data_IF_049206033024
#
_entry.id   IF_049206033024
#
_cell.length_a   1.000
_cell.length_b   1.000
_cell.length_c   1.000
_cell.angle_alpha   90.00
_cell.angle_beta   90.00
_cell.angle_gamma   90.00
#
_symmetry.space_group_name_H-M   'P 1'
#
loop_
_entity.id
_entity.type
_entity.pdbx_description
1 polymer ?
#
# COMPACT_ATOMS: atom_id res chain seq x y z
N UNK A 1 -28.30 58.87 52.69
CA UNK A 1 -27.67 57.22 53.02
C UNK A 1 -27.50 56.64 52.04
N UNK A 2 -26.32 56.03 51.04
CA UNK A 2 -25.12 56.26 50.98
C UNK A 2 -24.41 56.32 49.70
N UNK A 3 -23.45 56.85 49.52
CA UNK A 3 -22.37 57.34 47.96
C UNK A 3 -21.63 56.15 48.38
N UNK A 4 -21.22 55.83 47.00
CA UNK A 4 -19.63 54.85 47.38
C UNK A 4 -19.25 55.64 45.91
N UNK A 5 -17.70 55.80 46.13
CA UNK A 5 -16.93 56.94 45.25
C UNK A 5 -15.96 55.67 44.63
N UNK A 6 -15.34 56.33 43.79
CA UNK A 6 -14.37 55.81 42.56
C UNK A 6 -13.09 56.14 42.78
N UNK A 7 -12.65 55.53 43.31
CA UNK A 7 -10.92 55.56 42.92
C UNK A 7 -10.12 55.54 41.99
N UNK A 8 -9.56 57.11 41.67
CA UNK A 8 -8.46 57.08 40.32
C UNK A 8 -7.33 56.52 40.86
N UNK A 9 -6.23 55.81 40.22
CA UNK A 9 -4.68 55.49 40.41
C UNK A 9 -4.29 55.93 39.12
N UNK A 10 -2.77 56.88 39.38
CA UNK A 10 -1.97 57.45 38.58
C UNK A 10 -1.02 56.46 38.02
N UNK A 11 -1.38 56.96 36.49
CA UNK A 11 -0.12 56.10 35.85
C UNK A 11 1.10 57.00 35.85
N UNK A 12 2.06 55.96 36.19
CA UNK A 12 3.65 56.23 36.16
C UNK A 12 4.25 56.57 35.12
N UNK A 13 5.01 57.73 34.88
CA UNK A 13 5.39 57.71 33.44
C UNK A 13 7.16 56.95 33.47
N UNK A 14 7.65 56.49 32.73
CA UNK A 14 8.96 55.68 32.73
C UNK A 14 9.74 56.55 31.36
N UNK A 15 10.46 57.43 32.20
CA UNK A 15 11.75 58.74 31.12
C UNK A 15 12.48 57.18 29.99
N UNK A 16 12.70 57.76 28.97
CA UNK A 16 13.41 57.30 27.71
C UNK A 16 14.82 58.33 27.55
N UNK A 17 15.93 57.67 28.02
CA UNK A 17 17.04 58.56 27.55
C UNK A 17 17.63 58.48 26.25
N UNK A 18 17.20 59.69 25.34
CA UNK A 18 18.51 60.40 23.69
C UNK A 18 19.65 60.46 24.19
N UNK A 19 20.81 60.17 23.51
CA UNK A 19 21.07 60.29 22.70
C UNK A 19 22.97 59.61 21.92
N UNK A 20 23.03 58.89 20.80
CA UNK A 20 24.04 59.44 20.64
C UNK A 20 24.80 58.68 18.96
N UNK A 21 25.00 58.89 18.03
CA UNK A 21 25.06 58.80 16.98
C UNK A 21 26.53 58.51 16.49
N UNK A 22 26.94 57.44 15.49
CA UNK A 22 27.98 57.00 14.48
C UNK A 22 29.05 56.65 14.94
N UNK A 23 30.15 55.86 14.10
CA UNK A 23 30.44 56.10 12.85
C UNK A 23 30.11 54.58 11.63
N UNK A 24 29.95 55.42 10.33
CA UNK A 24 29.84 54.29 9.08
C UNK A 24 31.25 53.08 8.88
N UNK A 25 30.89 52.36 7.88
CA UNK A 25 31.53 50.84 7.63
C UNK A 25 33.05 51.08 7.17
N UNK A 26 33.86 50.75 7.42
CA UNK A 26 35.66 50.16 6.89
C UNK A 26 35.13 48.88 5.99
N UNK A 27 36.19 48.59 5.46
CA UNK A 27 36.34 47.83 4.28
C UNK A 27 36.55 46.12 4.83
N UNK A 28 36.43 45.01 4.22
CA UNK A 28 36.93 43.86 4.07
C UNK A 28 36.27 42.71 4.24
N UNK A 29 36.79 41.32 3.69
CA UNK A 29 36.89 40.69 2.68
C UNK A 29 35.79 40.46 1.74
N UNK A 30 35.87 40.18 0.61
CA UNK A 30 35.14 38.94 -0.46
C UNK A 30 35.00 37.57 0.07
N UNK A 31 33.70 36.95 0.62
CA UNK A 31 33.49 35.50 0.40
C UNK A 31 34.09 34.83 -0.85
N UNK A 32 34.90 33.71 -0.77
CA UNK A 32 35.23 33.09 -1.98
C UNK A 32 33.61 32.23 -2.50
N UNK A 33 33.30 32.32 -3.98
CA UNK A 33 32.30 31.87 -4.86
C UNK A 33 33.26 30.21 -4.29
N UNK A 34 32.54 29.27 -3.84
CA UNK A 34 32.87 28.00 -4.00
C UNK A 34 31.57 27.50 -4.75
N UNK A 35 32.05 26.75 -6.39
CA UNK A 35 31.11 26.31 -7.14
C UNK A 35 31.47 25.05 -6.56
N UNK A 36 30.00 24.63 -5.57
CA UNK A 36 29.84 23.24 -4.93
C UNK A 36 29.29 22.29 -6.26
N UNK A 37 29.44 21.41 -6.15
CA UNK A 37 29.26 20.60 -7.70
C UNK A 37 28.45 19.59 -7.03
N UNK A 38 27.31 19.99 -6.45
CA UNK A 38 26.74 19.33 -6.02
C UNK A 38 25.46 18.11 -6.65
N UNK A 39 25.79 18.20 -7.97
CA UNK A 39 24.76 17.22 -9.13
C UNK A 39 25.59 15.91 -8.85
N UNK A 40 26.73 15.39 -8.51
CA UNK A 40 27.06 14.10 -8.55
C UNK A 40 26.92 13.20 -7.57
N UNK A 41 26.77 13.85 -5.90
CA UNK A 41 26.57 13.34 -4.98
C UNK A 41 25.31 12.82 -4.64
N UNK A 42 24.11 13.15 -5.44
CA UNK A 42 22.67 13.21 -5.00
C UNK A 42 22.01 11.57 -6.15
N UNK A 43 22.95 11.18 -7.08
CA UNK A 43 22.98 9.58 -7.98
C UNK A 43 23.20 8.88 -7.11
N UNK A 44 25.14 8.96 -6.78
CA UNK A 44 25.23 7.39 -5.90
C UNK A 44 24.18 7.41 -4.51
N UNK A 45 24.00 8.11 -3.70
CA UNK A 45 22.65 8.44 -2.99
C UNK A 45 21.97 8.06 -2.73
N UNK A 46 21.22 8.19 -3.93
CA UNK A 46 19.58 7.46 -4.12
C UNK A 46 20.38 6.22 -4.61
N UNK A 47 21.15 5.59 -5.42
CA UNK A 47 21.08 4.22 -6.04
C UNK A 47 21.65 3.27 -4.57
N UNK A 48 22.10 3.67 -3.55
CA UNK A 48 22.57 3.48 -1.90
C UNK A 48 20.84 2.82 -0.93
N UNK A 49 20.25 3.70 -1.51
CA UNK A 49 19.21 3.79 -0.48
C UNK A 49 18.08 2.84 -1.45
N UNK A 50 18.15 2.94 -3.06
CA UNK A 50 17.22 2.20 -3.51
C UNK A 50 17.48 0.55 -3.43
N UNK A 51 19.61 0.42 -3.45
CA UNK A 51 20.15 -0.92 -3.72
C UNK A 51 19.60 -1.61 -2.08
N UNK A 52 19.60 -1.10 -0.84
CA UNK A 52 19.52 -0.95 0.43
C UNK A 52 17.60 -1.52 0.79
N UNK A 53 16.70 -0.58 -0.12
CA UNK A 53 15.35 -1.08 0.06
C UNK A 53 14.56 -2.11 -0.35
N UNK A 54 15.43 -2.27 -1.75
CA UNK A 54 15.42 -3.87 -2.47
C UNK A 54 15.93 -4.89 -2.01
N UNK A 55 17.11 -4.87 -1.65
CA UNK A 55 17.19 -6.11 -0.55
C UNK A 55 16.51 -6.63 0.55
N UNK A 56 15.91 -5.68 0.61
CA UNK A 56 14.50 -5.42 1.96
C UNK A 56 13.50 -6.10 1.66
N UNK A 57 13.09 -5.38 0.56
CA UNK A 57 12.08 -5.99 0.27
C UNK A 57 11.49 -6.95 -1.57
N UNK A 58 12.90 -7.14 -2.22
CA UNK A 58 12.86 -7.66 -3.61
C UNK A 58 12.73 -8.64 -3.48
N UNK A 59 13.13 -9.86 -2.40
CA UNK A 59 13.36 -11.11 -2.16
C UNK A 59 12.57 -11.34 -1.38
N UNK A 60 12.33 -12.76 -1.64
CA UNK A 60 11.26 -13.51 -0.48
C UNK A 60 11.79 -13.71 0.92
N UNK A 61 11.09 -13.39 1.96
CA UNK A 61 11.98 -13.55 3.50
C UNK A 61 11.45 -14.28 4.41
N UNK A 62 12.02 -15.52 4.29
CA UNK A 62 11.54 -16.71 5.34
C UNK A 62 10.69 -15.92 6.44
N UNK A 63 11.22 -15.17 7.21
CA UNK A 63 11.08 -14.58 8.69
C UNK A 63 9.08 -14.33 8.32
N UNK A 64 8.96 -14.06 7.12
CA UNK A 64 6.96 -14.35 6.61
C UNK A 64 6.75 -15.35 6.89
N UNK A 65 7.21 -16.11 6.67
CA UNK A 65 6.43 -17.47 6.57
C UNK A 65 6.76 -18.09 7.98
N UNK A 66 7.63 -17.62 8.96
CA UNK A 66 7.81 -18.15 10.38
C UNK A 66 6.13 -17.40 11.04
N UNK A 67 6.45 -16.32 10.65
CA UNK A 67 5.21 -15.52 11.34
C UNK A 67 4.04 -15.53 11.19
N UNK A 68 3.63 -16.12 9.94
CA UNK A 68 2.85 -16.65 9.22
C UNK A 68 2.00 -18.22 9.79
N UNK A 69 3.16 -18.99 10.35
CA UNK A 69 2.75 -19.98 10.81
C UNK A 69 2.12 -20.20 12.27
N UNK A 70 2.50 -19.00 12.87
CA UNK A 70 1.36 -19.01 14.13
C UNK A 70 0.05 -17.85 13.87
N UNK A 71 0.02 -17.47 12.17
CA UNK A 71 -1.55 -17.10 12.08
C UNK A 71 -2.69 -18.01 12.58
N UNK A 72 -3.95 -17.82 12.76
CA UNK A 72 -5.24 -19.14 13.21
C UNK A 72 -6.18 -18.28 12.60
N UNK A 73 -6.59 -18.75 11.43
CA UNK A 73 -7.81 -18.05 11.16
C UNK A 73 -9.11 -17.78 12.00
N UNK A 74 -9.14 -19.14 12.73
CA UNK A 74 -10.30 -19.27 14.30
C UNK A 74 -10.14 -17.83 15.11
N UNK A 75 -9.17 -17.29 15.55
CA UNK A 75 -8.80 -16.52 16.28
C UNK A 75 -8.14 -14.93 16.05
N UNK A 76 -8.09 -15.68 14.69
CA UNK A 76 -7.22 -14.10 14.09
C UNK A 76 -8.09 -13.13 13.69
N UNK A 77 -8.13 -11.61 14.08
CA UNK A 77 -8.54 -10.59 13.57
C UNK A 77 -7.80 -9.56 12.84
N UNK A 78 -6.95 -9.88 12.27
CA UNK A 78 -6.31 -9.85 11.02
C UNK A 78 -6.04 -11.16 9.88
N UNK A 79 -5.24 -10.94 8.94
CA UNK A 79 -5.66 -11.65 7.23
C UNK A 79 -3.98 -12.18 7.22
N UNK A 80 -3.98 -13.87 6.37
CA UNK A 80 -2.55 -14.51 6.58
C UNK A 80 -1.70 -13.55 5.72
N UNK A 81 -1.78 -12.28 4.44
CA UNK A 81 -1.18 -11.38 3.72
C UNK A 81 -0.65 -10.71 4.62
N UNK A 82 -1.46 -9.96 5.95
CA UNK A 82 -1.02 -9.27 6.86
C UNK A 82 0.00 -9.88 8.10
N UNK A 83 1.19 -10.45 7.48
CA UNK A 83 1.90 -11.24 8.38
C UNK A 83 3.01 -11.55 7.94
N UNK A 84 3.62 -10.97 6.66
CA UNK A 84 4.51 -10.89 5.44
C UNK A 84 5.65 -9.59 6.19
N UNK A 85 6.85 -9.32 5.86
CA UNK A 85 7.92 -8.15 5.96
C UNK A 85 8.17 -7.68 4.69
N UNK A 86 7.10 -7.96 3.74
CA UNK A 86 7.36 -6.65 2.60
C UNK A 86 6.93 -5.48 2.64
N UNK A 87 6.94 -4.67 1.20
CA UNK A 87 5.99 -3.85 1.84
C UNK A 87 4.76 -3.82 1.83
N UNK A 88 4.19 -2.77 2.41
CA UNK A 88 2.64 -2.69 2.46
C UNK A 88 2.47 -4.96 3.18
N UNK A 89 3.37 -5.20 3.98
CA UNK A 89 3.31 -6.79 3.72
C UNK A 89 2.73 -7.19 3.45
N UNK A 90 2.64 -8.01 2.25
CA UNK A 90 2.60 -8.66 0.66
C UNK A 90 3.13 -7.96 -0.52
N UNK A 91 3.58 -6.78 -1.13
CA UNK A 91 4.02 -6.34 -1.88
C UNK A 91 5.59 -6.49 -1.93
N UNK A 92 5.81 -8.00 -3.11
CA UNK A 92 7.31 -8.02 -3.18
C UNK A 92 7.57 -6.96 -4.46
N UNK A 93 8.78 -5.75 -4.21
CA UNK A 93 8.96 -5.02 -5.24
C UNK A 93 10.18 -5.45 -6.21
N UNK A 94 9.58 -5.59 -6.91
CA UNK A 94 10.37 -5.80 -8.09
C UNK A 94 11.38 -4.40 -8.85
N UNK A 95 12.42 -4.19 -8.81
CA UNK A 95 13.31 -2.77 -9.70
C UNK A 95 13.07 -3.68 -10.86
N UNK A 96 12.18 -3.02 -11.87
CA UNK A 96 12.59 -2.06 -13.43
C UNK A 96 13.51 -1.31 -12.79
N UNK A 97 14.97 -0.69 -13.91
CA UNK A 97 15.65 0.45 -13.95
C UNK A 97 14.77 1.59 -14.59
N UNK A 98 13.26 1.52 -14.61
CA UNK A 98 12.65 2.62 -15.01
C UNK A 98 11.13 2.90 -14.04
N UNK A 99 11.36 1.87 -12.77
CA UNK A 99 10.24 2.20 -11.91
C UNK A 99 10.56 3.12 -10.61
N UNK A 100 9.54 4.43 -11.28
CA UNK A 100 9.50 5.35 -10.67
C UNK A 100 8.24 5.37 -9.17
N UNK A 101 8.92 5.72 -8.03
CA UNK A 101 7.89 5.79 -6.82
C UNK A 101 6.13 5.86 -6.64
N UNK A 102 5.48 6.11 -7.61
CA UNK A 102 4.03 6.02 -7.58
C UNK A 102 3.34 4.39 -8.03
N UNK A 103 2.41 4.86 -7.84
CA UNK A 103 1.50 3.96 -8.57
C UNK A 103 2.00 3.48 -10.09
N UNK A 104 1.85 1.97 -10.18
CA UNK A 104 2.17 1.59 -11.46
C UNK A 104 1.26 2.38 -12.63
N UNK A 105 1.24 3.28 -12.81
CA UNK A 105 0.52 4.23 -13.71
C UNK A 105 1.26 4.44 -14.83
N UNK A 106 1.47 3.34 -15.89
CA UNK A 106 1.71 3.05 -17.32
C UNK A 106 1.38 1.85 -18.07
N UNK A 107 1.50 2.11 -19.38
CA UNK A 107 0.84 1.12 -20.09
C UNK A 107 1.60 -0.22 -19.96
N UNK A 108 2.93 -0.24 -19.83
CA UNK A 108 4.15 -0.67 -19.51
C UNK A 108 3.62 -2.11 -18.15
N UNK A 109 3.00 -1.28 -17.15
CA UNK A 109 2.44 -2.00 -15.82
C UNK A 109 1.75 -2.98 -15.97
N UNK A 110 0.50 -2.44 -16.57
CA UNK A 110 0.06 -3.41 -17.24
C UNK A 110 0.19 -4.55 -17.89
N UNK A 111 -0.79 -5.88 -17.79
CA UNK A 111 -0.94 -6.76 -18.78
C UNK A 111 -1.47 -6.61 -19.90
N UNK A 112 -0.67 -6.59 -21.22
CA UNK A 112 -1.12 -6.78 -22.25
C UNK A 112 -2.65 -7.87 -23.00
N UNK A 113 -3.46 -6.42 -23.35
CA UNK A 113 -4.73 -7.05 -23.90
C UNK A 113 -5.48 -8.01 -22.56
N UNK A 114 -5.05 -7.50 -21.47
CA UNK A 114 -5.71 -8.07 -20.53
C UNK A 114 -5.68 -9.52 -20.15
N UNK A 115 -4.00 -10.09 -20.54
CA UNK A 115 -3.93 -11.34 -20.74
C UNK A 115 -3.15 -11.93 -19.27
N UNK A 116 -3.18 -12.34 -18.59
CA UNK A 116 -1.97 -12.89 -17.68
C UNK A 116 -1.60 -14.52 -17.85
N UNK A 117 -0.56 -14.54 -17.83
CA UNK A 117 0.07 -15.79 -18.19
C UNK A 117 0.59 -16.66 -16.70
N UNK A 118 0.19 -17.89 -16.17
CA UNK A 118 0.43 -18.09 -15.00
C UNK A 118 0.68 -19.41 -15.43
N UNK A 119 1.84 -19.88 -14.63
CA UNK A 119 2.20 -21.22 -13.92
C UNK A 119 2.27 -21.61 -12.46
N UNK A 120 1.67 -22.85 -12.57
CA UNK A 120 1.83 -23.21 -11.21
C UNK A 120 3.04 -23.72 -10.66
N UNK A 121 4.05 -23.74 -9.84
CA UNK A 121 5.00 -24.65 -9.86
C UNK A 121 5.01 -24.73 -8.34
N UNK A 122 4.61 -24.51 -7.47
CA UNK A 122 4.08 -24.64 -6.24
C UNK A 122 3.93 -26.46 -5.69
N UNK A 123 4.47 -27.13 -4.88
CA UNK A 123 3.72 -27.87 -4.78
C UNK A 123 2.75 -28.18 -3.79
N UNK A 124 1.87 -27.60 -4.48
CA UNK A 124 0.16 -27.63 -4.02
C UNK A 124 -0.60 -28.88 -3.87
N UNK A 125 -1.62 -29.06 -3.00
CA UNK A 125 -2.58 -30.58 -2.97
C UNK A 125 -3.45 -30.27 -4.15
N UNK A 126 -4.03 -31.05 -4.60
CA UNK A 126 -4.96 -31.05 -5.69
C UNK A 126 -6.16 -29.68 -5.73
N UNK A 127 -6.60 -29.83 -4.29
CA UNK A 127 -7.51 -29.36 -3.40
C UNK A 127 -7.38 -28.02 -3.63
N UNK A 128 -6.11 -27.41 -3.19
CA UNK A 128 -5.51 -26.27 -3.69
C UNK A 128 -5.18 -25.54 -4.81
N UNK A 129 -4.89 -26.13 -5.57
CA UNK A 129 -4.70 -26.03 -7.34
C UNK A 129 -6.30 -25.80 -7.25
N UNK A 130 -7.17 -26.02 -7.23
CA UNK A 130 -8.52 -25.87 -7.52
C UNK A 130 -9.13 -24.68 -6.71
N UNK A 131 -8.26 -24.67 -5.42
CA UNK A 131 -8.41 -23.08 -4.89
C UNK A 131 -8.12 -21.96 -6.05
N UNK A 132 -6.66 -21.99 -6.35
CA UNK A 132 -6.02 -21.27 -6.81
C UNK A 132 -6.91 -21.16 -8.64
N UNK A 133 -7.18 -21.81 -9.06
CA UNK A 133 -7.84 -22.00 -10.76
C UNK A 133 -9.52 -21.43 -9.94
N UNK A 134 -10.16 -21.57 -8.68
CA UNK A 134 -11.18 -20.74 -8.52
C UNK A 134 -10.94 -19.09 -8.51
N UNK A 135 -10.26 -18.63 -8.16
CA UNK A 135 -9.52 -17.29 -7.85
C UNK A 135 -9.19 -16.42 -9.00
N UNK A 136 -8.52 -17.29 -10.05
CA UNK A 136 -8.49 -16.72 -11.42
C UNK A 136 -10.42 -16.81 -12.18
N UNK A 137 -10.52 -17.56 -11.79
CA UNK A 137 -12.03 -17.47 -12.68
C UNK A 137 -12.80 -16.80 -11.69
N UNK A 138 -12.82 -16.32 -10.54
CA UNK A 138 -13.58 -15.70 -10.18
C UNK A 138 -13.61 -13.98 -10.67
N UNK A 139 -12.11 -13.70 -10.92
CA UNK A 139 -11.54 -12.43 -11.67
C UNK A 139 -11.87 -12.28 -12.76
N UNK A 140 -11.98 -13.39 -13.95
CA UNK A 140 -12.02 -13.48 -15.26
C UNK A 140 -13.83 -13.27 -15.47
N UNK A 141 -14.62 -14.26 -14.06
CA UNK A 141 -16.29 -14.19 -14.09
C UNK A 141 -16.64 -12.38 -14.09
N UNK A 142 -15.94 -11.52 -13.37
CA UNK A 142 -16.45 -10.32 -13.07
C UNK A 142 -15.74 -9.24 -14.31
N UNK A 143 -14.69 -9.70 -14.90
CA UNK A 143 -14.44 -8.47 -15.42
C UNK A 143 -13.44 -9.12 -17.49
N UNK A 144 -12.78 -8.38 -17.56
CA UNK A 144 -12.09 -8.55 -18.93
C UNK A 144 -11.06 -9.18 -19.11
N UNK A 145 -9.95 -9.17 -18.04
CA UNK A 145 -9.10 -10.10 -16.90
C UNK A 145 -9.12 -11.64 -17.63
N UNK A 146 -7.70 -12.03 -18.52
CA UNK A 146 -7.72 -13.73 -18.92
C UNK A 146 -6.69 -14.15 -18.42
N UNK A 147 -6.67 -15.31 -17.57
CA UNK A 147 -6.12 -16.13 -17.27
C UNK A 147 -5.58 -17.22 -17.98
N UNK A 148 -4.38 -17.90 -18.51
CA UNK A 148 -3.94 -18.51 -19.13
C UNK A 148 -2.63 -19.19 -19.06
N UNK A 149 -2.32 -20.64 -19.14
CA UNK A 149 -1.20 -21.73 -18.73
C UNK A 149 -0.27 -20.99 -19.99
N UNK A 150 0.80 -20.36 -19.09
CA UNK A 150 1.97 -20.38 -19.70
C UNK A 150 2.81 -21.26 -20.41
N UNK A 151 3.45 -20.91 -21.81
CA UNK A 151 4.26 -22.24 -22.30
C UNK A 151 5.74 -21.60 -22.70
N UNK A 152 6.43 -23.02 -21.98
CA UNK A 152 7.75 -22.56 -22.10
C UNK A 152 8.20 -22.10 -23.77
N UNK A 153 8.65 -21.00 -23.78
CA UNK A 153 9.44 -20.31 -25.04
C UNK A 153 8.68 -19.36 -25.95
N UNK A 154 7.23 -19.00 -25.53
CA UNK A 154 6.00 -18.77 -26.22
C UNK A 154 6.18 -17.70 -25.66
N UNK A 155 5.38 -17.41 -24.11
CA UNK A 155 5.12 -15.96 -23.21
C UNK A 155 6.57 -15.65 -22.58
N UNK A 156 7.16 -14.41 -22.71
CA UNK A 156 8.32 -13.83 -22.01
C UNK A 156 7.89 -13.65 -20.39
N UNK A 157 6.72 -12.51 -20.37
CA UNK A 157 6.26 -12.06 -18.76
C UNK A 157 4.94 -13.30 -18.35
N UNK A 158 5.38 -13.47 -17.29
CA UNK A 158 4.30 -14.44 -16.48
C UNK A 158 4.23 -14.71 -15.14
N UNK A 159 2.97 -15.09 -14.36
CA UNK A 159 3.03 -14.75 -13.27
C UNK A 159 3.49 -16.71 -12.77
N UNK A 160 4.58 -17.15 -11.58
CA UNK A 160 5.17 -18.38 -11.30
C UNK A 160 4.44 -18.41 -9.66
N UNK A 161 3.31 -19.05 -9.79
CA UNK A 161 2.54 -19.49 -8.49
C UNK A 161 3.02 -20.10 -7.63
N UNK A 162 3.78 -20.00 -6.42
CA UNK A 162 4.52 -20.65 -5.97
C UNK A 162 4.12 -21.07 -4.34
N UNK A 163 4.52 -21.80 -3.06
CA UNK A 163 4.51 -21.79 -2.01
C UNK A 163 5.35 -22.58 -1.33
N UNK A 164 6.50 -21.30 -1.04
CA UNK A 164 7.32 -21.64 -0.22
C UNK A 164 6.91 -21.01 1.01
N UNK A 165 7.91 -21.15 1.62
CA UNK A 165 7.67 -20.69 3.52
C UNK A 165 8.64 -19.30 3.63
N UNK A 166 7.69 -18.48 3.31
CA UNK A 166 7.91 -17.01 2.75
C UNK A 166 6.27 -15.88 3.25
N UNK A 167 5.18 -16.75 3.34
CA UNK A 167 4.34 -16.23 3.72
C UNK A 167 3.60 -16.01 2.06
N UNK A 168 2.36 -14.98 2.55
CA UNK A 168 1.17 -14.45 0.96
C UNK A 168 2.35 -13.15 0.61
N UNK A 169 2.05 -13.09 -1.01
CA UNK A 169 2.94 -11.99 -1.55
C UNK A 169 2.49 -12.16 -2.67
N UNK A 170 2.77 -10.61 -4.20
CA UNK A 170 2.81 -10.97 -5.11
C UNK A 170 3.24 -9.34 -5.54
N UNK A 171 4.16 -9.03 -6.76
CA UNK A 171 4.26 -7.93 -7.00
C UNK A 171 3.15 -7.19 -7.20
N UNK A 172 2.97 -6.10 -7.50
CA UNK A 172 2.06 -5.10 -7.78
C UNK A 172 2.58 -5.00 -9.39
N UNK A 173 1.00 -5.32 -10.64
CA UNK A 173 1.38 -5.24 -11.79
C UNK A 173 2.48 -6.36 -12.47
N UNK A 174 2.69 -5.96 -13.71
CA UNK A 174 3.35 -6.87 -14.88
C UNK A 174 4.90 -6.51 -14.27
N UNK A 175 6.01 -7.18 -14.16
CA UNK A 175 7.11 -6.64 -13.96
C UNK A 175 8.01 -7.01 -14.83
N UNK A 176 7.76 -8.07 -15.90
CA UNK A 176 8.63 -8.16 -16.73
C UNK A 176 9.38 -9.24 -16.48
N UNK A 177 9.03 -10.23 -17.46
CA UNK A 177 10.13 -11.80 -17.38
C UNK A 177 8.73 -12.63 -16.10
N UNK A 178 9.77 -13.63 -15.48
CA UNK A 178 9.40 -14.42 -14.68
C UNK A 178 8.63 -13.51 -12.93
N UNK A 179 7.74 -13.50 -12.60
CA UNK A 179 7.44 -12.56 -11.32
C UNK A 179 6.37 -13.73 -10.51
N UNK A 180 7.25 -13.75 -9.12
CA UNK A 180 6.62 -14.92 -8.04
C UNK A 180 5.78 -14.27 -7.45
N UNK A 181 4.57 -15.15 -7.44
CA UNK A 181 3.30 -14.77 -6.40
C UNK A 181 3.36 -16.31 -5.55
N UNK A 182 3.38 -15.35 -4.31
CA UNK A 182 3.28 -17.01 -3.16
C UNK A 182 2.43 -17.05 -2.58
N UNK A 183 1.66 -18.59 -2.20
CA UNK A 183 0.97 -19.13 -1.49
C UNK A 183 1.12 -19.87 -0.56
N UNK A 184 2.22 -19.29 0.74
CA UNK A 184 2.61 -20.42 1.85
C UNK A 184 1.34 -21.61 1.94
N UNK A 185 1.37 -22.87 1.86
CA UNK A 185 0.34 -23.56 2.01
C UNK A 185 0.44 -23.98 3.48
N UNK A 186 -0.39 -24.41 4.50
CA UNK A 186 -2.05 -23.99 3.82
C UNK A 186 -2.65 -22.62 3.84
N UNK A 187 -1.75 -21.67 4.95
CA UNK A 187 -2.44 -20.52 5.52
C UNK A 187 -3.26 -19.48 4.07
N UNK A 188 -2.42 -19.11 3.13
CA UNK A 188 -2.43 -18.15 2.04
C UNK A 188 -3.42 -19.35 0.78
N UNK A 189 -3.51 -20.23 1.24
CA UNK A 189 -4.63 -20.93 0.07
C UNK A 189 -5.83 -20.98 0.31
N UNK A 190 -6.17 -19.85 0.41
CA UNK A 190 -7.86 -19.38 0.66
C UNK A 190 -8.27 -18.99 -1.12
N UNK A 191 -9.55 -18.84 -1.05
CA UNK A 191 -10.34 -18.34 -2.41
C UNK A 191 -10.01 -16.83 -2.09
N UNK A 192 -10.07 -16.09 -0.82
CA UNK A 192 -10.05 -14.30 -0.38
C UNK A 192 -8.28 -14.14 -1.15
N UNK A 193 -7.50 -14.88 -0.61
CA UNK A 193 -6.05 -14.08 -0.33
C UNK A 193 -5.62 -14.99 -1.41
N UNK A 194 -5.62 -15.90 -2.35
CA UNK A 194 -4.84 -16.05 -3.68
C UNK A 194 -5.98 -15.22 -4.70
N UNK A 195 -7.54 -14.24 -4.75
CA UNK A 195 -7.54 -13.37 -5.08
C UNK A 195 -7.01 -12.09 -4.76
N UNK A 196 -6.73 -11.91 -3.64
CA UNK A 196 -5.99 -10.32 -3.14
C UNK A 196 -4.41 -10.40 -3.71
N UNK A 197 -4.08 -11.51 -4.19
CA UNK A 197 -2.70 -11.79 -4.56
C UNK A 197 -2.20 -11.53 -6.05
N UNK A 198 -3.68 -12.39 -6.75
CA UNK A 198 -3.57 -12.08 -8.15
C UNK A 198 -4.19 -10.18 -8.70
N UNK A 199 -4.79 -9.66 -7.53
CA UNK A 199 -4.84 -8.53 -7.84
C UNK A 199 -3.77 -7.39 -7.36
N UNK A 200 -3.19 -7.65 -6.71
CA UNK A 200 -1.54 -7.19 -6.84
C UNK A 200 -0.95 -7.41 -7.98
N UNK A 201 -1.02 -8.70 -8.52
CA UNK A 201 -0.26 -8.75 -9.44
C UNK A 201 -1.29 -8.22 -11.29
N UNK A 202 -1.94 -7.59 -11.11
CA UNK A 202 -3.21 -6.59 -11.83
C UNK A 202 -2.86 -4.84 -12.29
N UNK A 203 -1.96 -4.89 -10.85
CA UNK A 203 -1.37 -3.88 -10.42
C UNK A 203 -2.20 -2.66 -9.45
N UNK A 204 -2.49 -3.37 -8.69
CA UNK A 204 -3.61 -2.56 -7.67
C UNK A 204 -2.46 -2.85 -5.86
N UNK A 205 -2.81 -1.53 -5.64
CA UNK A 205 -2.11 -1.18 -3.69
C UNK A 205 -3.65 -1.58 -3.35
N UNK A 206 -3.22 -1.44 -1.78
CA UNK A 206 -3.96 -1.28 -0.76
C UNK A 206 -4.96 -0.38 -1.03
N UNK A 207 -6.15 -0.38 -0.04
CA UNK A 207 -6.86 0.79 -0.37
C UNK A 207 -6.65 1.50 0.95
N UNK A 208 -5.83 1.14 2.18
CA UNK A 208 -5.51 1.71 3.08
C UNK A 208 -4.38 2.76 3.00
N UNK A 209 -3.42 2.75 1.41
CA UNK A 209 -2.94 3.70 1.30
C UNK A 209 -2.99 4.55 0.09
N UNK A 210 -4.60 4.72 -0.34
CA UNK A 210 -5.01 6.28 -0.77
C UNK A 210 -4.64 6.91 -0.53
N UNK A 211 -4.23 8.20 -1.43
CA UNK A 211 -3.89 8.94 -1.21
C UNK A 211 -4.91 9.79 0.09
N UNK A 212 -6.43 9.71 -0.29
CA UNK A 212 -7.51 10.68 0.40
C UNK A 212 -7.91 9.43 1.46
N UNK A 213 -7.02 8.87 1.71
CA UNK A 213 -7.84 7.23 3.02
C UNK A 213 -8.02 8.79 4.27
N UNK A 214 -6.82 9.54 4.76
CA UNK A 214 -7.13 9.90 5.82
C UNK A 214 -8.66 10.73 6.41
N UNK A 215 -9.62 10.98 4.89
CA UNK A 215 -10.62 11.39 4.99
C UNK A 215 -11.58 10.37 5.51
N UNK A 216 -11.30 9.00 5.71
CA UNK A 216 -12.35 8.06 5.90
C UNK A 216 -11.73 7.58 6.56
N UNK A 217 -10.17 6.79 7.51
CA UNK A 217 -10.07 6.20 8.48
C UNK A 217 -8.94 7.20 8.78
N UNK A 218 -8.46 6.72 10.32
CA UNK A 218 -7.20 7.38 11.05
C UNK A 218 -6.45 6.18 11.48
N UNK A 219 -5.16 5.80 11.20
CA UNK A 219 -4.10 5.12 11.63
C UNK A 219 -4.03 5.58 13.25
N UNK A 220 -3.88 4.42 14.13
CA UNK A 220 -3.86 4.75 15.38
C UNK A 220 -2.13 4.14 15.31
N UNK A 221 -1.56 5.02 15.19
CA UNK A 221 0.43 4.96 14.99
C UNK A 221 0.99 4.08 16.47
N UNK A 222 0.22 4.77 17.34
CA UNK A 222 0.54 4.11 18.64
C UNK A 222 0.08 2.96 18.42
N UNK A 223 -0.54 2.01 18.11
CA UNK A 223 -1.09 0.31 17.89
C UNK A 223 -0.05 -0.63 17.24
N UNK A 224 0.65 0.13 16.16
CA UNK A 224 1.41 -0.41 15.42
C UNK A 224 2.96 -0.59 15.46
N UNK A 225 3.07 -1.86 15.32
CA UNK A 225 4.47 -2.62 15.29
C UNK A 225 5.53 -1.61 14.92
N UNK A 226 6.49 -1.26 15.71
CA UNK A 226 7.41 0.02 15.26
C UNK A 226 8.14 -0.38 13.81
N UNK A 227 8.57 -1.72 13.69
CA UNK A 227 8.53 -2.01 12.17
C UNK A 227 8.18 -2.31 10.85
N UNK A 228 6.92 -1.88 11.60
CA UNK A 228 5.55 -2.13 10.67
C UNK A 228 4.88 -0.80 9.87
N UNK A 229 5.51 0.22 10.86
CA UNK A 229 4.59 1.95 10.68
C UNK A 229 5.16 2.12 9.42
N UNK A 230 5.73 1.52 8.61
CA UNK A 230 6.03 2.01 7.07
C UNK A 230 4.83 1.70 5.98
N UNK A 231 4.15 0.13 6.54
CA UNK A 231 3.19 -0.64 6.01
C UNK A 231 1.82 0.26 5.81
N UNK A 232 1.63 1.73 6.89
CA UNK A 232 0.21 2.53 6.83
C UNK A 232 1.06 3.61 6.26
N UNK A 233 1.84 3.74 5.64
CA UNK A 233 2.33 5.14 4.50
C UNK A 233 1.68 4.77 3.65
N UNK A 234 0.55 6.11 3.50
CA UNK A 234 -0.30 6.42 2.01
C UNK A 234 0.55 6.62 0.61
N UNK A 235 0.34 6.87 -0.36
CA UNK A 235 0.76 7.00 -1.62
C UNK A 235 0.52 8.10 -2.26
N UNK A 236 0.93 9.32 -2.06
CA UNK A 236 0.10 10.79 -2.49
C UNK A 236 -0.30 11.04 -4.08
N UNK A 237 0.89 10.09 -4.66
CA UNK A 237 -0.04 10.19 -6.09
C UNK A 237 -0.63 8.95 -6.10
N UNK A 238 -1.25 8.30 -5.57
CA UNK A 238 -2.45 6.98 -6.24
C UNK A 238 -3.76 7.35 -6.89
N UNK A 239 -4.08 7.12 -8.15
CA UNK A 239 -4.93 6.79 -9.01
C UNK A 239 -6.28 6.47 -8.60
N UNK A 240 -6.81 7.04 -7.72
CA UNK A 240 -8.57 6.01 -7.42
C UNK A 240 -9.57 6.20 -8.43
N UNK A 241 -9.47 7.04 -9.56
CA UNK A 241 -9.78 6.58 -11.15
C UNK A 241 -11.20 7.37 -10.62
N UNK A 242 -11.48 8.35 -9.66
CA UNK A 242 -12.84 8.89 -9.33
C UNK A 242 -13.78 7.87 -8.38
N UNK A 243 -13.57 6.77 -8.31
CA UNK A 243 -14.10 6.03 -7.38
C UNK A 243 -14.17 6.24 -5.70
N UNK A 244 -15.04 5.78 -5.39
CA UNK A 244 -15.13 6.15 -3.48
C UNK A 244 -14.45 5.68 -3.28
N UNK A 245 -14.10 5.73 -1.85
CA UNK A 245 -13.07 4.96 -0.68
C UNK A 245 -13.98 3.83 -0.56
N UNK A 246 -13.20 2.32 -0.28
CA UNK A 246 -13.98 1.33 -0.14
C UNK A 246 -13.59 0.83 1.17
N UNK A 247 -14.33 0.84 1.99
CA UNK A 247 -14.08 -0.05 3.57
C UNK A 247 -14.31 -1.80 3.60
N UNK A 248 -14.96 -2.10 2.36
CA UNK A 248 -15.17 -3.67 2.17
C UNK A 248 -14.29 -4.36 1.07
N UNK A 249 -13.16 -3.29 0.29
CA UNK A 249 -12.08 -3.88 -0.80
C UNK A 249 -11.48 -5.05 -0.05
N UNK A 250 -11.56 -5.83 -1.22
CA UNK A 250 -10.65 -7.27 -1.14
C UNK A 250 -9.16 -6.70 -0.76
N UNK A 251 -8.71 -5.48 -1.48
CA UNK A 251 -7.54 -4.88 -1.05
C UNK A 251 -7.03 -3.78 0.12
N UNK A 252 -8.46 -3.65 1.04
CA UNK A 252 -8.44 -3.02 2.51
C UNK A 252 -7.66 -3.86 3.49
N UNK A 253 -7.17 -3.19 4.19
CA UNK A 253 -6.31 -4.11 5.76
C UNK A 253 -7.44 -4.15 6.25
N UNK A 254 -7.51 -5.11 7.48
CA UNK A 254 -7.75 -5.73 8.70
C UNK A 254 -7.99 -4.37 9.72
N UNK A 255 -8.60 -4.24 10.24
CA UNK A 255 -8.93 -3.30 11.41
C UNK A 255 -7.69 -3.42 12.50
N UNK A 256 -6.95 -4.79 12.69
CA UNK A 256 -5.76 -4.80 13.31
C UNK A 256 -4.57 -5.78 12.97
N UNK A 257 -4.64 -4.93 11.66
CA UNK A 257 -3.49 -5.32 10.75
C UNK A 257 -2.12 -4.69 11.21
N UNK A 258 -1.15 -5.80 11.51
CA UNK A 258 -0.10 -5.26 12.01
C UNK A 258 -0.03 -4.84 13.47
N UNK A 259 -0.64 -5.05 14.56
CA UNK A 259 -1.28 -5.04 15.95
C UNK A 259 -0.31 -5.15 16.75
N UNK A 260 0.19 -4.34 17.19
CA UNK A 260 1.01 -4.84 18.76
C UNK A 260 0.58 -5.65 19.66
N UNK A 261 -0.97 -5.44 19.88
CA UNK A 261 -1.51 -6.20 21.14
C UNK A 261 -3.08 -6.04 19.38
N UNK A 262 -2.96 -7.15 19.92
CA UNK A 262 -4.20 -7.54 18.59
C UNK A 262 -5.88 -7.76 19.36
N UNK A 263 -6.15 -6.89 20.72
CA UNK A 263 -7.31 -6.23 21.07
C UNK A 263 -7.51 -5.10 20.64
N UNK A 264 -6.32 -4.19 20.46
CA UNK A 264 -6.73 -3.01 20.05
C UNK A 264 -6.44 -2.62 19.14
N UNK A 265 -7.02 -1.92 17.75
CA UNK A 265 -7.22 -1.65 16.22
C UNK A 265 -6.06 -0.94 16.07
N UNK A 266 -5.51 -0.97 14.57
CA UNK A 266 -4.68 -0.03 13.95
C UNK A 266 -5.34 1.15 12.85
N UNK A 267 -6.83 0.60 12.54
CA UNK A 267 -7.37 1.14 11.94
C UNK A 267 -8.94 1.51 12.23
N UNK A 268 -9.23 3.13 12.47
CA UNK A 268 -10.19 3.74 12.70
C UNK A 268 -11.19 4.13 11.51
N UNK A 269 -12.34 4.02 11.65
CA UNK A 269 -13.43 4.36 10.38
C UNK A 269 -14.10 5.92 11.23
N UNK A 270 -13.65 6.63 10.66
CA UNK A 270 -14.00 8.14 11.30
C UNK A 270 -15.30 8.44 10.83
N UNK A 271 -16.06 9.17 11.71
CA UNK A 271 -17.10 9.67 11.50
C UNK A 271 -17.60 10.33 9.88
N UNK A 272 -18.58 9.96 9.22
CA UNK A 272 -19.83 8.84 9.98
C UNK A 272 -20.04 7.41 9.64
N UNK A 273 -18.69 6.99 8.81
CA UNK A 273 -18.12 5.94 8.79
C UNK A 273 -18.14 4.59 9.86
N UNK A 274 -18.17 4.76 10.99
CA UNK A 274 -17.86 3.93 12.05
C UNK A 274 -18.84 2.61 12.08
N UNK A 275 -19.65 2.50 11.53
CA UNK A 275 -21.10 1.64 11.25
C UNK A 275 -20.48 0.81 10.25
N UNK A 276 -19.42 0.80 9.33
CA UNK A 276 -18.29 -0.20 8.20
C UNK A 276 -18.02 -1.26 9.53
N UNK A 277 -17.07 -0.09 10.65
CA UNK A 277 -16.21 -1.49 11.15
C UNK A 277 -16.91 -2.80 11.50
N UNK A 278 -18.55 -3.16 11.61
CA UNK A 278 -18.60 -4.37 11.72
C UNK A 278 -18.78 -5.30 10.57
N UNK A 279 -19.20 -4.70 9.40
CA UNK A 279 -19.06 -5.49 7.88
C UNK A 279 -18.26 -5.52 6.60
N UNK A 280 -16.76 -4.71 7.37
CA UNK A 280 -15.41 -4.58 6.80
C UNK A 280 -14.86 -5.93 6.61
N UNK A 281 -15.65 -6.95 7.55
CA UNK A 281 -14.89 -8.53 7.06
C UNK A 281 -15.55 -8.89 5.82
N UNK A 282 -15.15 -8.54 4.77
CA UNK A 282 -15.53 -9.05 3.25
C UNK A 282 -13.99 -9.97 2.56
N UNK A 283 -14.81 -10.82 2.51
CA UNK A 283 -13.87 -12.74 1.54
C UNK A 283 -13.87 -12.27 0.09
N UNK A 284 -14.58 -11.15 -0.44
CA UNK A 284 -14.96 -11.46 -1.96
C UNK A 284 -14.36 -9.81 -2.62
N UNK A 285 -14.67 -9.78 -3.74
CA UNK A 285 -14.29 -8.56 -4.78
C UNK A 285 -15.77 -7.85 -4.66
N UNK A 286 -15.71 -6.75 -4.09
CA UNK A 286 -16.70 -5.21 -4.34
C UNK A 286 -17.02 -4.93 -5.32
N UNK A 287 -18.24 -4.41 -5.61
CA UNK A 287 -18.05 -3.73 -7.33
C UNK A 287 -16.87 -2.50 -7.30
N UNK A 288 -16.52 -2.11 -6.81
CA UNK A 288 -15.80 -1.67 -6.50
C UNK A 288 -14.06 -2.00 -6.81
N UNK A 289 -13.94 -3.00 -6.51
CA UNK A 289 -13.05 -4.00 -6.86
C UNK A 289 -12.55 -4.16 -8.47
N UNK A 290 -14.06 -4.57 -9.05
CA UNK A 290 -14.10 -5.15 -10.14
C UNK A 290 -14.33 -3.88 -11.19
N UNK A 291 -14.46 -2.66 -10.58
CA UNK A 291 -14.81 -1.53 -11.45
C UNK A 291 -13.30 -0.90 -11.54
N UNK A 292 -12.37 -0.93 -10.66
CA UNK A 292 -11.10 -0.47 -10.93
C UNK A 292 -10.52 -1.09 -11.79
N UNK A 293 -10.59 -2.29 -11.71
CA UNK A 293 -10.05 -2.92 -12.76
C UNK A 293 -10.74 -3.20 -14.27
N UNK A 294 -11.51 -3.08 -14.22
CA UNK A 294 -12.74 -2.96 -15.72
C UNK A 294 -11.58 -1.77 -16.09
N UNK A 295 -11.81 -0.33 -15.24
CA UNK A 295 -11.47 0.63 -15.75
C UNK A 295 -9.76 1.17 -16.35
N UNK A 296 -8.82 0.21 -14.86
CA UNK A 296 -7.52 0.10 -15.79
C UNK A 296 -7.03 -0.78 -16.97
N UNK A 297 -8.04 -1.24 -17.53
CA UNK A 297 -8.12 -2.47 -18.21
C UNK A 297 -8.62 -2.35 -19.48
N UNK A 298 -9.62 -1.01 -19.79
CA UNK A 298 -10.51 -0.88 -20.68
C UNK A 298 -11.54 -1.71 -20.87
N UNK A 299 -11.73 -2.50 -20.06
CA UNK A 299 -12.58 -3.43 -20.27
C UNK A 299 -13.86 -3.70 -21.05
N UNK A 300 -15.05 -3.94 -22.26
CA UNK A 300 -15.94 -3.44 -22.25
C UNK A 300 -17.03 -3.26 -21.57
N UNK A 301 -18.03 -1.93 -21.70
CA UNK A 301 -18.99 -1.89 -20.95
C UNK A 301 -19.64 -3.02 -20.69
N UNK A 302 -20.11 -3.86 -19.97
CA UNK A 302 -21.17 -5.08 -20.31
C UNK A 302 -22.36 -4.50 -20.04
N UNK A 303 -23.51 -4.53 -20.92
CA UNK A 303 -24.39 -4.40 -21.22
C UNK A 303 -25.63 -5.01 -20.11
N UNK A 304 -24.86 -5.06 -19.20
CA UNK A 304 -26.10 -5.64 -17.99
C UNK A 304 -25.83 -4.86 -16.65
N UNK A 305 -26.36 -4.22 -16.49
CA UNK A 305 -26.86 -3.30 -15.25
C UNK A 305 -27.51 -4.94 -14.41
N UNK A 306 -26.33 -5.19 -12.85
CA UNK A 306 -26.80 -6.08 -11.80
C UNK A 306 -28.36 -5.63 -11.55
N UNK A 307 -29.17 -5.86 -12.00
CA UNK A 307 -30.57 -5.68 -11.14
C UNK A 307 -30.14 -6.29 -9.21
N UNK A 308 -30.53 -4.84 -8.63
CA UNK A 308 -30.66 -5.53 -7.08
C UNK A 308 -31.79 -6.29 -7.09
N UNK A 309 -31.54 -7.36 -6.47
CA UNK A 309 -33.08 -8.20 -5.85
C UNK A 309 -32.55 -8.57 -4.31
#
# INVERSE_FOLDING_TARGET
MNSLSFIVLPLLAISIPSLSAAPAPGKTAAKPKTTHNDDKIGEEFRDMQLESWVLNHGLPEPKSGINLDRWNASSANDRPEERGFYLEGDILYQTHPSATKSAQVGEYYKWPNAQVFIKISGAFAPHEVNIIKKATQYIEKHTCIRFFFYQPGIQKDYVDITNSHTGCFSSVGRTGGRQVLNLQSPQCVNLRTATHELIHSLGFFHEQSRSDRDKYIQIEWGNIHSHEINNFKRHDNSNHQGLAYDFQSIMHYSRFAFARNPRLPTIRFKPPYEGWEKVAKNDQMTWTDVEKINKLYKCPSTSASPTSS
#
